data_IF_933510494923
#
_entry.id   IF_933510494923
#
_cell.length_a   1.000
_cell.length_b   1.000
_cell.length_c   1.000
_cell.angle_alpha   90.00
_cell.angle_beta   90.00
_cell.angle_gamma   90.00
#
_symmetry.space_group_name_H-M   'P 1'
#
loop_
_entity.id
_entity.type
_entity.pdbx_description
1 polymer ?
#
# COMPACT_ATOMS: atom_id res chain seq x y z
N UNK A 1 50.91 42.73 -8.33
CA UNK A 1 49.46 42.92 -8.88
C UNK A 1 49.15 41.91 -8.12
N UNK A 2 48.59 41.19 -7.17
CA UNK A 2 47.95 40.02 -7.13
C UNK A 2 46.54 40.13 -7.05
N UNK A 3 45.75 39.61 -7.85
CA UNK A 3 44.03 39.78 -8.31
C UNK A 3 43.84 38.85 -7.76
N UNK A 4 42.86 38.72 -6.30
CA UNK A 4 41.75 37.82 -5.41
C UNK A 4 41.05 37.53 -5.91
N UNK A 5 40.47 36.57 -6.37
CA UNK A 5 39.37 35.99 -6.70
C UNK A 5 38.52 35.54 -5.78
N UNK A 6 37.45 36.47 -5.39
CA UNK A 6 36.09 36.21 -4.46
C UNK A 6 35.37 35.05 -5.05
N UNK A 7 35.39 33.95 -3.89
CA UNK A 7 34.27 33.06 -4.17
C UNK A 7 33.36 33.56 -4.04
N UNK A 8 31.79 33.97 -4.60
CA UNK A 8 30.76 34.05 -3.99
C UNK A 8 30.02 32.66 -4.10
N UNK A 9 29.84 32.13 -2.38
CA UNK A 9 29.18 31.65 -2.08
C UNK A 9 27.44 31.81 -2.31
N UNK A 10 26.73 31.55 -3.31
CA UNK A 10 25.53 31.49 -3.12
C UNK A 10 25.00 30.58 -2.39
N UNK A 11 24.13 30.86 -1.01
CA UNK A 11 23.79 30.40 -0.21
C UNK A 11 22.14 29.84 -0.98
N UNK A 12 21.93 28.95 -1.31
CA UNK A 12 20.68 28.49 -2.07
C UNK A 12 19.92 28.29 -0.55
N UNK A 13 18.62 28.86 -0.13
CA UNK A 13 17.76 29.01 0.57
C UNK A 13 17.00 27.38 0.38
N UNK A 14 16.69 26.89 1.33
CA UNK A 14 15.92 25.84 0.95
C UNK A 14 14.51 26.33 0.64
N UNK A 15 14.09 25.31 -0.85
CA UNK A 15 12.80 25.46 -1.45
C UNK A 15 11.43 24.97 -0.52
N UNK A 16 10.94 26.29 -0.09
CA UNK A 16 9.84 26.33 1.06
C UNK A 16 9.02 25.06 0.21
N UNK A 17 8.53 23.79 0.87
CA UNK A 17 8.15 22.80 0.79
C UNK A 17 6.24 23.37 0.02
N UNK A 18 5.89 23.03 -0.74
CA UNK A 18 4.80 23.56 -1.43
C UNK A 18 3.38 23.30 -0.11
N UNK A 19 2.32 24.03 0.38
CA UNK A 19 1.37 23.62 1.29
C UNK A 19 0.84 22.27 0.30
N UNK A 20 0.15 21.42 1.12
CA UNK A 20 -0.79 20.14 0.30
C UNK A 20 -1.68 21.05 -0.28
N UNK A 21 -1.96 20.44 -1.54
CA UNK A 21 -3.37 21.19 -2.08
C UNK A 21 -4.13 21.24 -1.16
N UNK A 22 -5.24 22.31 -1.21
CA UNK A 22 -6.59 22.18 -0.37
C UNK A 22 -8.16 22.03 -0.76
N UNK A 23 -8.01 20.99 -0.94
CA UNK A 23 -9.71 20.14 -1.04
C UNK A 23 -10.02 19.98 -0.47
N UNK A 24 -11.50 20.42 0.19
CA UNK A 24 -12.45 20.53 1.51
C UNK A 24 -13.16 19.25 1.86
N UNK A 25 -12.96 18.24 0.58
CA UNK A 25 -13.31 16.96 0.31
C UNK A 25 -12.68 15.83 1.66
N UNK A 26 -11.34 16.43 2.13
CA UNK A 26 -10.93 15.95 2.63
C UNK A 26 -11.07 15.68 3.96
N UNK A 27 -11.46 17.17 4.23
CA UNK A 27 -12.01 17.76 5.76
C UNK A 27 -13.05 16.86 6.40
N UNK A 28 -13.59 15.70 7.43
CA UNK A 28 -14.26 15.03 7.81
C UNK A 28 -15.35 16.42 8.16
N UNK A 29 -16.65 16.41 8.26
CA UNK A 29 -17.60 17.33 9.32
C UNK A 29 -17.56 17.12 10.51
N UNK A 30 -17.53 18.59 11.30
CA UNK A 30 -17.49 18.66 12.69
C UNK A 30 -17.96 17.46 13.92
N UNK A 31 -19.20 16.76 13.33
CA UNK A 31 -19.88 15.73 14.22
C UNK A 31 -19.70 14.49 13.34
N UNK A 32 -18.23 14.31 13.17
CA UNK A 32 -18.05 13.03 12.93
C UNK A 32 -17.59 11.50 12.93
N UNK A 33 -17.47 12.07 14.52
CA UNK A 33 -16.74 11.17 15.31
C UNK A 33 -17.63 10.73 16.10
N UNK A 34 -19.17 10.71 16.26
CA UNK A 34 -20.35 10.10 16.39
C UNK A 34 -20.55 8.91 15.42
N UNK A 35 -20.02 9.13 14.19
CA UNK A 35 -20.54 8.04 12.83
C UNK A 35 -19.80 6.76 13.91
N UNK A 36 -20.30 5.65 12.84
CA UNK A 36 -19.97 4.65 13.17
C UNK A 36 -18.63 3.99 12.13
N UNK A 37 -18.36 2.95 12.52
CA UNK A 37 -16.81 3.02 11.64
C UNK A 37 -17.46 2.17 9.80
N UNK A 38 -16.82 2.93 8.79
CA UNK A 38 -16.79 2.92 7.86
C UNK A 38 -18.29 3.21 7.49
N UNK A 39 -19.01 4.70 8.32
CA UNK A 39 -20.19 5.37 7.85
C UNK A 39 -19.74 6.70 6.30
N UNK A 40 -19.96 6.55 5.65
CA UNK A 40 -19.84 7.49 4.65
C UNK A 40 -20.05 9.22 5.23
N UNK A 41 -18.94 9.83 4.82
CA UNK A 41 -19.06 10.77 5.60
C UNK A 41 -19.48 12.17 4.54
N UNK A 42 -18.99 11.76 3.37
CA UNK A 42 -19.35 12.23 2.13
C UNK A 42 -19.03 11.53 0.60
N UNK A 43 -19.49 11.48 -0.12
CA UNK A 43 -19.18 11.60 -1.71
C UNK A 43 -18.85 12.10 -3.05
N UNK A 44 -18.04 12.06 -3.74
CA UNK A 44 -17.99 12.53 -4.80
C UNK A 44 -17.95 11.50 -6.38
N UNK A 45 -18.31 11.82 -7.01
CA UNK A 45 -18.54 11.42 -8.65
C UNK A 45 -16.80 12.00 -8.74
N UNK A 46 -15.82 11.03 -9.53
CA UNK A 46 -14.25 11.25 -9.89
C UNK A 46 -14.38 10.27 -11.37
N UNK A 47 -13.45 11.43 -11.78
CA UNK A 47 -12.82 10.19 -13.39
C UNK A 47 -11.47 9.62 -12.81
N UNK A 48 -10.92 8.04 -12.75
CA UNK A 48 -9.86 7.53 -12.71
C UNK A 48 -8.70 7.61 -13.54
N UNK A 49 -7.47 7.71 -13.70
CA UNK A 49 -6.59 7.44 -14.73
C UNK A 49 -5.55 6.54 -14.63
N UNK A 50 -5.34 5.75 -15.58
CA UNK A 50 -4.67 4.44 -15.86
C UNK A 50 -2.74 5.08 -16.22
N UNK A 51 -2.05 4.57 -15.93
CA UNK A 51 -0.91 5.34 -16.00
C UNK A 51 -0.40 6.98 -16.06
N UNK A 52 -1.45 7.48 -15.08
CA UNK A 52 -1.44 8.76 -14.84
C UNK A 52 -2.27 9.20 -16.26
N UNK A 53 -2.49 8.75 -17.18
CA UNK A 53 -2.76 9.74 -18.27
C UNK A 53 -3.71 8.97 -19.23
N UNK A 54 -4.14 8.20 -19.16
CA UNK A 54 -5.62 7.31 -20.12
C UNK A 54 -7.14 7.36 -18.56
N UNK A 55 -7.39 8.48 -19.01
CA UNK A 55 -9.43 7.80 -18.14
C UNK A 55 -9.48 7.03 -19.04
N UNK A 56 -10.17 6.11 -17.20
CA UNK A 56 -10.29 4.36 -17.92
C UNK A 56 -11.91 4.51 -17.61
N UNK A 57 -12.42 3.88 -18.03
CA UNK A 57 -14.18 3.94 -18.66
C UNK A 57 -14.78 2.95 -17.63
N UNK A 58 -15.03 3.47 -16.54
CA UNK A 58 -15.50 2.85 -15.31
C UNK A 58 -16.34 3.74 -14.82
N UNK A 59 -17.26 3.52 -13.93
CA UNK A 59 -18.15 4.71 -12.73
C UNK A 59 -16.82 4.61 -11.57
N UNK A 60 -17.04 5.36 -11.41
CA UNK A 60 -16.14 5.79 -9.81
C UNK A 60 -16.31 6.89 -8.84
N UNK A 61 -16.57 6.61 -7.81
CA UNK A 61 -16.20 7.75 -6.25
C UNK A 61 -15.35 7.80 -5.71
N UNK A 62 -15.40 8.99 -5.11
CA UNK A 62 -14.53 8.84 -3.59
C UNK A 62 -15.49 8.48 -2.94
N UNK A 63 -14.98 8.25 -1.41
CA UNK A 63 -16.25 7.99 0.34
C UNK A 63 -15.24 8.80 0.59
N UNK A 64 -15.79 9.94 1.62
CA UNK A 64 -15.00 9.97 2.78
C UNK A 64 -15.57 9.32 3.44
N UNK A 65 -15.05 8.54 4.92
CA UNK A 65 -15.63 7.64 5.95
C UNK A 65 -15.01 8.06 6.90
N UNK A 66 -15.75 7.55 8.16
CA UNK A 66 -15.35 7.61 9.60
C UNK A 66 -14.78 6.09 9.57
N UNK A 67 -13.70 6.02 10.36
CA UNK A 67 -12.56 4.73 10.58
C UNK A 67 -12.22 5.26 11.94
N UNK A 68 -11.05 4.22 12.62
CA UNK A 68 -10.90 4.26 13.77
C UNK A 68 -8.78 4.57 13.68
N UNK A 69 -8.42 5.19 14.82
CA UNK A 69 -7.08 5.27 14.98
C UNK A 69 -6.57 4.38 15.86
N UNK A 70 -4.90 4.53 15.56
CA UNK A 70 -4.22 3.42 16.60
C UNK A 70 -4.63 3.39 17.66
N UNK A 71 -4.97 4.58 18.63
CA UNK A 71 -5.39 4.47 20.39
C UNK A 71 -6.82 4.22 20.06
N UNK A 72 -7.77 4.20 19.01
CA UNK A 72 -9.27 3.92 19.37
C UNK A 72 -9.99 4.88 19.17
N UNK A 73 -9.09 5.93 18.96
CA UNK A 73 -9.88 7.31 18.68
C UNK A 73 -11.07 7.49 17.33
N UNK A 74 -11.49 8.04 17.23
CA UNK A 74 -12.73 8.62 15.60
C UNK A 74 -11.32 8.96 14.93
N UNK A 75 -11.38 8.91 14.00
CA UNK A 75 -10.64 9.47 12.27
C UNK A 75 -11.08 8.85 11.26
N UNK A 76 -10.29 9.67 9.90
CA UNK A 76 -11.60 9.59 8.93
C UNK A 76 -10.31 8.84 7.71
N UNK A 77 -11.12 8.30 6.83
CA UNK A 77 -10.30 7.96 5.32
C UNK A 77 -10.87 8.46 4.15
N UNK A 78 -10.24 7.85 3.09
CA UNK A 78 -10.82 7.68 1.86
C UNK A 78 -10.85 6.99 1.11
N UNK A 79 -11.84 6.26 0.23
CA UNK A 79 -11.78 5.27 -0.69
C UNK A 79 -11.95 5.56 -2.10
N UNK A 80 -11.36 5.13 -3.01
CA UNK A 80 -12.13 5.40 -4.13
C UNK A 80 -12.45 3.94 -5.04
N UNK A 81 -13.78 3.74 -5.02
CA UNK A 81 -14.91 3.02 -5.74
C UNK A 81 -15.15 3.20 -6.47
N UNK A 82 -15.43 1.67 -7.23
CA UNK A 82 -15.41 1.65 -9.04
C UNK A 82 -16.16 0.44 -9.20
N UNK A 83 -16.94 1.04 -10.63
CA UNK A 83 -17.93 -0.39 -10.86
C UNK A 83 -17.76 -0.76 -12.59
N UNK A 84 -17.49 -1.42 -13.26
CA UNK A 84 -17.95 -1.31 -14.65
C UNK A 84 -19.15 -0.87 -14.90
N UNK A 85 -19.01 -0.08 -16.21
CA UNK A 85 -20.08 0.94 -17.18
C UNK A 85 -21.26 0.11 -17.05
N UNK A 86 -22.62 0.54 -17.05
CA UNK A 86 -23.61 -0.32 -16.86
C UNK A 86 -24.42 -0.03 -15.49
N UNK A 87 -25.82 -0.66 -15.58
CA UNK A 87 -26.75 -0.60 -14.12
C UNK A 87 -25.60 -1.60 -13.06
N UNK A 88 -25.98 -0.98 -11.90
CA UNK A 88 -25.83 -1.10 -10.33
C UNK A 88 -26.08 -2.88 -10.65
N UNK A 89 -25.45 -3.83 -9.60
CA UNK A 89 -25.85 -4.95 -9.74
C UNK A 89 -24.93 -5.75 -8.56
N UNK A 90 -25.85 -6.44 -7.48
CA UNK A 90 -24.89 -7.52 -6.94
C UNK A 90 -23.32 -8.19 -8.09
N UNK A 91 -22.10 -7.81 -7.05
CA UNK A 91 -20.90 -8.49 -7.51
C UNK A 91 -20.28 -8.70 -6.64
N UNK A 92 -18.74 -9.32 -6.74
CA UNK A 92 -18.04 -9.28 -5.74
C UNK A 92 -17.40 -8.13 -5.51
N UNK A 93 -16.97 -7.59 -4.20
CA UNK A 93 -15.34 -6.94 -4.09
C UNK A 93 -14.25 -6.80 -3.50
N UNK A 94 -13.37 -6.40 -4.32
CA UNK A 94 -11.85 -6.37 -4.31
C UNK A 94 -11.81 -5.13 -3.22
N UNK A 95 -11.07 -5.46 -2.30
CA UNK A 95 -10.50 -4.11 -2.03
C UNK A 95 -9.38 -4.34 -2.37
N UNK A 96 -8.51 -3.73 -2.91
CA UNK A 96 -6.86 -3.58 -3.27
C UNK A 96 -6.12 -2.36 -2.59
N UNK A 97 -4.80 -3.04 -1.39
CA UNK A 97 -4.07 -1.61 -1.26
C UNK A 97 -2.79 -1.64 -1.81
N UNK A 98 -2.36 -0.27 -2.21
CA UNK A 98 -1.38 -0.09 -2.92
C UNK A 98 -0.44 0.11 -2.02
N UNK A 99 0.79 -0.08 -2.35
CA UNK A 99 1.99 0.00 -1.68
C UNK A 99 2.76 2.09 -2.04
N UNK A 100 1.42 2.36 -1.67
CA UNK A 100 1.59 4.46 -1.79
C UNK A 100 2.95 4.91 -1.27
N UNK A 101 3.37 3.91 -0.01
CA UNK A 101 4.32 4.18 0.56
C UNK A 101 5.30 5.86 0.85
N UNK A 102 4.45 6.81 1.19
CA UNK A 102 4.91 8.35 1.89
C UNK A 102 3.78 8.72 2.71
N UNK A 103 4.01 9.87 3.56
CA UNK A 103 3.61 10.62 4.13
C UNK A 103 2.57 11.69 3.43
N UNK A 104 2.89 12.28 2.60
CA UNK A 104 2.35 12.87 1.47
C UNK A 104 0.57 13.17 0.94
N UNK A 105 -0.04 13.57 0.97
CA UNK A 105 -1.31 13.51 0.14
C UNK A 105 -1.85 13.55 -1.04
N UNK A 106 -0.73 13.97 -2.07
CA UNK A 106 -0.67 13.72 -2.99
C UNK A 106 -0.19 12.31 -3.51
N UNK A 107 0.30 11.37 -2.89
CA UNK A 107 0.77 10.17 -3.29
C UNK A 107 -0.17 9.12 -2.80
N UNK A 108 -1.06 9.68 -1.90
CA UNK A 108 -2.37 8.31 -1.73
C UNK A 108 -3.48 7.94 -2.95
N UNK A 109 -3.88 6.80 -2.98
CA UNK A 109 -4.88 6.02 -3.84
C UNK A 109 -5.68 7.34 -4.32
N UNK A 110 -6.45 7.81 -3.34
CA UNK A 110 -7.46 8.74 -3.83
C UNK A 110 -7.37 10.08 -4.88
N UNK A 111 -6.09 10.44 -4.13
CA UNK A 111 -5.40 11.71 -4.84
C UNK A 111 -4.98 11.56 -6.34
N UNK A 112 -3.70 10.72 -6.35
CA UNK A 112 -2.98 10.22 -7.26
C UNK A 112 -3.71 9.50 -8.78
N UNK A 113 -4.73 8.45 -8.20
CA UNK A 113 -5.41 8.08 -9.24
C UNK A 113 -6.19 9.44 -10.33
N UNK A 114 -6.63 10.26 -9.74
CA UNK A 114 -7.44 11.50 -10.00
C UNK A 114 -6.53 12.43 -10.81
N UNK A 115 -5.13 12.89 -10.11
CA UNK A 115 -4.40 14.05 -10.08
C UNK A 115 -3.04 13.67 -10.90
N UNK A 116 -2.52 12.85 -10.59
CA UNK A 116 -1.27 12.22 -11.38
C UNK A 116 -1.55 12.63 -13.02
N UNK A 117 -0.51 13.47 -13.21
CA UNK A 117 -0.25 13.93 -15.15
C UNK A 117 1.65 13.56 -14.71
N UNK A 118 2.19 12.78 -15.94
CA UNK A 118 3.53 12.74 -16.18
C UNK A 118 4.04 13.74 -16.81
N UNK A 119 3.15 14.88 -17.43
CA UNK A 119 3.87 15.99 -18.26
C UNK A 119 4.07 16.58 -17.01
N UNK A 120 3.53 16.59 -15.20
CA UNK A 120 4.47 17.17 -14.31
C UNK A 120 5.48 16.83 -13.81
N UNK A 121 6.16 15.76 -14.03
CA UNK A 121 7.36 15.09 -13.54
C UNK A 121 8.41 15.99 -13.12
N UNK A 122 8.30 17.23 -14.21
CA UNK A 122 9.52 18.46 -13.92
C UNK A 122 9.19 19.15 -13.63
N UNK A 123 8.14 19.62 -12.64
CA UNK A 123 7.49 20.67 -11.46
C UNK A 123 7.84 20.18 -10.61
N UNK A 124 8.75 20.66 -10.02
CA UNK A 124 9.08 20.41 -8.44
C UNK A 124 7.98 20.66 -7.41
N UNK A 125 7.32 21.70 -7.47
CA UNK A 125 6.21 21.32 -7.01
C UNK A 125 4.84 20.43 -6.78
N UNK A 126 4.98 19.50 -8.03
CA UNK A 126 4.12 18.69 -8.17
C UNK A 126 4.82 16.99 -7.40
N UNK A 127 3.83 16.36 -6.91
CA UNK A 127 4.26 15.02 -6.26
C UNK A 127 3.77 14.02 -6.91
N UNK A 128 2.35 13.97 -7.28
CA UNK A 128 1.70 13.40 -7.38
C UNK A 128 1.85 12.04 -8.95
N UNK A 129 2.75 12.57 -9.89
CA UNK A 129 3.45 11.98 -10.76
C UNK A 129 4.72 10.96 -10.72
N UNK A 130 4.89 11.02 -9.15
CA UNK A 130 5.84 10.46 -8.48
C UNK A 130 5.50 8.72 -7.59
N UNK A 131 3.79 9.33 -7.51
CA UNK A 131 3.07 8.20 -6.51
C UNK A 131 3.00 6.87 -7.81
N UNK A 132 3.21 5.74 -6.71
CA UNK A 132 2.50 4.49 -7.01
C UNK A 132 1.70 3.63 -7.51
N UNK A 133 0.46 4.22 -6.44
CA UNK A 133 -1.22 3.96 -6.79
C UNK A 133 -1.50 3.70 -8.79
N UNK A 134 -1.08 4.83 -9.13
CA UNK A 134 -1.70 4.37 -10.99
C UNK A 134 -0.87 3.73 -11.43
N UNK A 135 0.48 3.41 -11.08
CA UNK A 135 1.00 2.44 -11.67
C UNK A 135 0.13 0.70 -11.56
N UNK A 136 0.09 0.99 -10.13
CA UNK A 136 -0.32 -0.45 -10.20
C UNK A 136 -1.94 -0.45 -9.91
N UNK A 137 -2.44 0.22 -10.49
CA UNK A 137 -4.25 0.47 -10.50
C UNK A 137 -4.39 -0.85 -11.98
N UNK A 138 -3.71 -0.59 -12.65
CA UNK A 138 -3.40 -2.15 -14.22
C UNK A 138 -4.10 -3.34 -12.95
N UNK A 139 -3.24 -3.91 -11.63
CA UNK A 139 -3.91 -4.99 -11.40
C UNK A 139 -5.04 -4.92 -11.16
N UNK A 140 -5.41 -3.90 -9.73
CA UNK A 140 -6.78 -4.25 -9.98
C UNK A 140 -8.05 -3.87 -10.34
N UNK A 141 -7.25 -3.10 -11.24
CA UNK A 141 -8.52 -2.75 -12.70
C UNK A 141 -8.95 -4.07 -13.55
N UNK A 142 -8.07 -5.24 -13.30
CA UNK A 142 -8.45 -6.60 -14.24
C UNK A 142 -9.63 -7.28 -13.32
N UNK A 143 -9.95 -6.81 -12.14
CA UNK A 143 -11.26 -7.28 -11.13
C UNK A 143 -12.06 -6.55 -11.95
N UNK A 144 -11.93 -5.41 -12.27
CA UNK A 144 -13.05 -4.23 -12.88
C UNK A 144 -13.39 -5.37 -14.26
N UNK A 145 -12.40 -5.32 -14.87
CA UNK A 145 -12.69 -6.42 -16.11
C UNK A 145 -13.65 -7.74 -15.92
N UNK A 146 -13.32 -8.33 -14.66
CA UNK A 146 -14.09 -9.65 -14.06
C UNK A 146 -15.24 -9.40 -14.09
N UNK A 147 -15.83 -8.04 -13.99
CA UNK A 147 -16.74 -7.72 -13.40
C UNK A 147 -17.18 -7.16 -11.90
N UNK A 148 -16.12 -7.11 -11.19
CA UNK A 148 -16.10 -6.70 -9.92
C UNK A 148 -16.37 -5.75 -9.22
N UNK A 149 -16.72 -4.98 -8.03
CA UNK A 149 -16.77 -3.66 -7.99
C UNK A 149 -14.94 -3.41 -6.77
N UNK A 150 -14.38 -2.93 -7.14
CA UNK A 150 -13.19 -2.45 -6.61
C UNK A 150 -12.79 -1.18 -5.93
N UNK A 151 -12.64 -1.27 -4.58
CA UNK A 151 -12.06 -0.22 -3.44
C UNK A 151 -10.88 -0.60 -3.06
N UNK A 152 -10.40 1.06 -3.30
CA UNK A 152 -8.61 1.74 -3.42
C UNK A 152 -9.10 2.50 -2.08
N UNK A 153 -8.70 2.13 -0.72
CA UNK A 153 -8.59 2.86 0.57
C UNK A 153 -7.15 3.63 0.29
N UNK A 154 -7.21 4.89 1.42
CA UNK A 154 -6.03 5.30 1.30
C UNK A 154 -5.80 4.85 3.04
N UNK A 155 -4.93 4.01 2.95
CA UNK A 155 -4.80 3.26 4.25
C UNK A 155 -4.40 3.91 5.37
N UNK A 156 -3.58 5.34 5.15
CA UNK A 156 -2.88 5.65 6.27
C UNK A 156 -4.06 6.67 6.70
N UNK A 157 -5.10 7.06 5.91
CA UNK A 157 -6.29 7.90 6.41
C UNK A 157 -5.45 9.31 6.05
N UNK A 158 -6.72 10.00 6.02
CA UNK A 158 -6.62 11.75 6.24
C UNK A 158 -5.20 11.97 6.19
N UNK A 159 -4.62 11.84 7.54
CA UNK A 159 -3.23 12.59 7.90
C UNK A 159 -2.02 11.42 7.12
N UNK A 160 -2.49 10.36 6.20
CA UNK A 160 -1.49 10.28 5.74
C UNK A 160 -0.69 9.37 6.87
N UNK A 161 -0.56 8.21 7.63
CA UNK A 161 -0.23 7.72 8.33
C UNK A 161 0.53 6.87 7.54
N UNK A 162 1.16 6.49 7.30
CA UNK A 162 2.01 5.48 6.61
C UNK A 162 3.00 4.48 7.87
N UNK A 163 2.99 3.22 7.63
CA UNK A 163 3.56 2.69 8.65
C UNK A 163 3.00 2.46 10.34
N UNK A 164 1.61 2.89 10.43
CA UNK A 164 0.85 2.73 11.48
C UNK A 164 0.04 1.88 10.85
N UNK A 165 0.44 0.20 11.29
CA UNK A 165 -0.32 -0.65 10.83
C UNK A 165 -1.67 -1.17 10.93
N UNK A 166 -1.83 -0.25 12.12
CA UNK A 166 -3.07 -0.96 12.88
C UNK A 166 -4.16 -0.01 12.40
N UNK A 167 -3.65 1.29 12.15
CA UNK A 167 -4.74 2.63 11.22
C UNK A 167 -4.91 2.15 10.00
N UNK A 168 -4.09 1.49 9.82
CA UNK A 168 -3.69 1.02 7.98
C UNK A 168 -4.75 -0.49 7.89
N UNK A 169 -4.89 -1.15 8.82
CA UNK A 169 -5.85 -2.07 9.22
C UNK A 169 -7.33 -2.07 9.21
N UNK A 170 -7.35 -0.68 9.97
CA UNK A 170 -8.45 -0.70 10.15
C UNK A 170 -9.13 0.64 9.38
N UNK A 171 -8.72 1.64 8.61
CA UNK A 171 -9.34 2.14 7.42
C UNK A 171 -9.22 1.14 6.34
N UNK A 172 -8.41 0.07 5.95
CA UNK A 172 -8.79 -1.10 4.77
C UNK A 172 -10.23 -1.77 5.66
N UNK A 173 -10.48 -2.25 6.31
CA UNK A 173 -12.01 -2.90 7.13
C UNK A 173 -12.88 -1.83 7.23
N UNK A 174 -12.79 -0.32 7.12
CA UNK A 174 -14.07 0.56 7.16
C UNK A 174 -13.84 0.72 5.85
N UNK A 175 -12.90 0.74 5.10
CA UNK A 175 -13.02 1.50 3.54
C UNK A 175 -14.10 0.53 2.94
N UNK A 176 -13.69 -1.36 3.21
CA UNK A 176 -14.69 -2.31 2.73
C UNK A 176 -16.83 -2.23 3.34
N UNK A 177 -16.55 -1.76 4.43
CA UNK A 177 -17.86 -1.00 5.21
C UNK A 177 -18.65 -0.06 3.75
N UNK A 178 -17.88 0.91 4.07
CA UNK A 178 -18.26 2.00 3.32
C UNK A 178 -18.74 1.51 1.86
N UNK A 179 -17.95 1.04 0.90
CA UNK A 179 -18.15 0.29 -0.22
C UNK A 179 -19.02 -0.44 -0.44
N UNK A 180 -19.68 -1.45 0.83
CA UNK A 180 -20.98 -2.20 0.93
C UNK A 180 -21.64 -1.53 1.39
N UNK A 181 -21.70 -0.11 1.59
CA UNK A 181 -23.25 0.95 1.95
C UNK A 181 -23.52 1.85 1.03
N UNK A 182 -22.55 1.73 0.08
CA UNK A 182 -22.62 2.89 -1.02
C UNK A 182 -23.61 2.31 -2.45
N UNK A 183 -24.98 2.85 -2.00
CA UNK A 183 -26.03 2.47 -3.07
C UNK A 183 -25.54 2.47 -4.48
N UNK A 184 -24.87 3.34 -5.23
CA UNK A 184 -24.45 3.50 -6.37
C UNK A 184 -23.42 1.84 -7.12
N UNK A 185 -22.82 1.47 -6.05
CA UNK A 185 -22.50 -0.06 -6.69
C UNK A 185 -23.43 -1.25 -6.69
N UNK A 186 -24.20 -1.62 -6.38
CA UNK A 186 -25.51 -2.10 -5.81
C UNK A 186 -24.97 -3.17 -5.73
N UNK A 187 -24.02 -3.18 -4.29
CA UNK A 187 -23.70 -4.19 -3.50
C UNK A 187 -24.91 -5.25 -2.10
N UNK A 188 -25.17 -5.98 -2.31
CA UNK A 188 -25.54 -6.71 -1.45
C UNK A 188 -24.95 -6.55 0.33
N UNK A 189 -24.34 -5.30 0.47
CA UNK A 189 -24.29 -4.42 1.95
C UNK A 189 -23.16 -6.00 2.75
N UNK A 190 -23.41 -6.49 3.79
CA UNK A 190 -22.36 -6.96 4.84
C UNK A 190 -22.42 -8.35 3.88
N UNK A 191 -23.38 -8.81 3.22
CA UNK A 191 -23.58 -10.05 2.44
C UNK A 191 -22.74 -10.28 1.45
N UNK A 192 -21.67 -8.70 0.71
CA UNK A 192 -21.16 -8.80 -0.42
C UNK A 192 -19.45 -10.03 -0.10
N UNK A 193 -19.59 -10.96 -0.78
CA UNK A 193 -18.30 -11.26 -0.90
C UNK A 193 -16.91 -10.52 -1.61
N UNK A 194 -15.81 -10.24 -0.39
CA UNK A 194 -15.27 -9.47 -0.76
C UNK A 194 -13.73 -10.31 -0.06
N UNK A 195 -12.79 -9.93 -1.55
CA UNK A 195 -11.16 -10.61 -1.09
C UNK A 195 -10.58 -8.98 -0.64
N UNK A 196 -9.30 -9.25 0.10
CA UNK A 196 -8.20 -8.45 -0.08
C UNK A 196 -7.47 -8.66 -1.03
N UNK A 197 -6.46 -7.51 -1.65
CA UNK A 197 -5.28 -8.05 -2.10
C UNK A 197 -4.07 -6.47 -1.68
N UNK A 198 -2.85 -7.02 -1.86
CA UNK A 198 -2.04 -5.54 -1.65
C UNK A 198 -0.82 -6.68 -1.46
N UNK A 199 0.45 -5.34 -2.08
CA UNK A 199 2.31 -6.00 -2.02
C UNK A 199 3.20 -5.03 -1.08
N UNK A 200 3.47 -5.01 -0.42
CA UNK A 200 4.80 -4.30 -0.09
C UNK A 200 3.58 -3.36 1.35
N UNK A 201 3.65 -1.83 0.96
CA UNK A 201 2.85 -1.44 1.95
C UNK A 201 1.85 -1.53 1.99
N UNK A 202 1.20 -2.13 0.42
CA UNK A 202 -0.12 -2.80 0.52
C UNK A 202 -0.55 -3.88 1.06
N UNK A 203 0.61 -4.72 1.10
CA UNK A 203 0.85 -5.87 2.07
C UNK A 203 0.45 -5.76 3.33
N UNK A 204 1.78 -4.76 3.99
CA UNK A 204 0.90 -4.32 5.36
C UNK A 204 -0.50 -4.34 5.74
N UNK A 205 -0.70 -3.58 5.19
CA UNK A 205 -2.37 -2.97 4.78
C UNK A 205 -3.22 -4.19 5.54
N UNK A 206 -2.89 -5.18 3.97
CA UNK A 206 -3.64 -6.36 4.11
C UNK A 206 -3.31 -7.55 5.09
N UNK A 207 -2.48 -7.84 5.40
CA UNK A 207 -2.02 -8.58 6.58
C UNK A 207 -2.95 -8.48 8.17
N UNK A 208 -2.83 -6.72 8.14
CA UNK A 208 -3.37 -6.01 9.61
C UNK A 208 -4.63 -6.17 9.43
N UNK A 209 -5.06 -5.82 8.14
CA UNK A 209 -6.49 -6.07 8.30
C UNK A 209 -7.51 -7.47 8.09
N UNK A 210 -6.39 -8.03 7.40
CA UNK A 210 -6.52 -9.61 8.16
C UNK A 210 -7.15 -10.31 9.46
N UNK A 211 -5.88 -9.64 10.38
CA UNK A 211 -5.73 -10.38 11.68
C UNK A 211 -6.40 -9.27 12.68
N UNK A 212 -6.99 -7.99 12.57
CA UNK A 212 -7.80 -7.42 12.67
C UNK A 212 -9.48 -8.17 12.55
N UNK A 213 -10.11 -8.24 11.40
CA UNK A 213 -11.13 -8.43 11.17
C UNK A 213 -11.92 -8.96 11.81
N UNK A 214 -11.57 -10.75 12.38
CA UNK A 214 -12.14 -11.33 13.58
C UNK A 214 -12.56 -10.33 14.73
N UNK A 215 -11.99 -9.62 15.18
CA UNK A 215 -12.39 -8.86 16.29
C UNK A 215 -13.41 -7.44 16.09
N UNK A 216 -12.39 -6.67 14.99
CA UNK A 216 -13.40 -5.68 14.81
C UNK A 216 -14.12 -5.35 13.50
N UNK A 217 -13.88 -6.49 12.96
CA UNK A 217 -14.89 -6.30 11.79
C UNK A 217 -15.99 -7.66 11.20
N UNK A 218 -16.15 -8.91 12.34
CA UNK A 218 -16.17 -10.21 12.49
C UNK A 218 -17.53 -10.14 10.94
N UNK A 219 -18.30 -9.19 10.86
CA UNK A 219 -19.58 -9.30 9.71
C UNK A 219 -18.97 -9.30 8.75
N UNK A 220 -18.18 -9.32 8.18
CA UNK A 220 -17.68 -8.74 6.88
C UNK A 220 -17.58 -10.30 6.20
N UNK A 221 -17.96 -10.38 4.89
CA UNK A 221 -17.53 -11.72 4.31
C UNK A 221 -16.87 -11.68 3.35
N UNK A 222 -15.61 -11.81 3.97
CA UNK A 222 -14.61 -12.27 3.47
C UNK A 222 -13.70 -13.51 2.98
N UNK A 223 -13.71 -13.42 1.77
CA UNK A 223 -13.48 -14.89 0.66
C UNK A 223 -12.09 -15.78 0.99
N UNK A 224 -10.98 -14.19 1.49
CA UNK A 224 -10.10 -14.32 1.30
C UNK A 224 -8.83 -12.79 1.54
N UNK A 225 -7.67 -13.60 1.94
CA UNK A 225 -6.71 -12.09 1.69
C UNK A 225 -5.26 -12.82 0.60
N UNK A 226 -4.84 -12.08 -0.67
CA UNK A 226 -3.78 -12.10 -1.53
C UNK A 226 -3.12 -10.88 -0.85
N UNK A 227 -1.14 -11.52 -0.50
CA UNK A 227 -0.61 -10.59 0.45
C UNK A 227 1.01 -10.81 -0.52
N UNK A 228 1.25 -9.96 -0.74
CA UNK A 228 2.44 -10.07 -1.66
C UNK A 228 3.72 -9.32 -0.47
N UNK A 229 4.67 -9.90 -0.37
CA UNK A 229 5.90 -8.98 0.67
C UNK A 229 5.08 -8.03 1.85
N UNK A 230 4.84 -8.70 2.60
CA UNK A 230 4.10 -8.41 3.88
C UNK A 230 4.83 -7.57 4.86
N UNK A 231 6.64 -7.56 4.88
CA UNK A 231 7.26 -7.03 5.47
C UNK A 231 6.96 -7.48 7.10
N UNK A 232 6.48 -8.09 7.74
CA UNK A 232 6.73 -8.29 8.32
C UNK A 232 7.55 -7.74 9.99
N UNK A 233 8.75 -7.98 9.45
CA UNK A 233 9.92 -7.40 10.17
C UNK A 233 10.73 -6.23 9.86
N UNK A 234 10.28 -4.87 10.20
CA UNK A 234 10.99 -3.66 10.03
C UNK A 234 12.30 -3.31 10.12
N UNK A 235 13.06 -3.75 11.37
CA UNK A 235 14.28 -3.83 11.48
C UNK A 235 14.96 -4.67 10.71
N UNK A 236 14.97 -5.87 10.11
CA UNK A 236 15.31 -6.60 9.31
C UNK A 236 15.40 -5.67 7.54
N UNK A 237 13.95 -5.58 7.83
CA UNK A 237 13.64 -4.74 6.16
C UNK A 237 14.59 -3.70 6.46
N UNK A 238 15.35 -2.90 7.22
CA UNK A 238 15.85 -1.59 7.18
C UNK A 238 17.47 -2.00 6.91
N UNK A 239 17.47 -3.49 7.80
CA UNK A 239 19.49 -4.05 7.58
C UNK A 239 19.46 -4.23 5.85
N UNK A 240 18.71 -4.91 5.33
CA UNK A 240 18.55 -5.53 3.89
C UNK A 240 18.47 -4.80 2.98
N UNK A 241 17.55 -3.57 3.36
CA UNK A 241 17.64 -2.40 2.36
C UNK A 241 19.06 -1.78 2.55
N UNK A 242 19.25 -1.43 3.09
CA UNK A 242 20.38 -0.55 3.48
C UNK A 242 21.29 -0.54 2.26
N UNK A 243 21.97 0.49 1.69
CA UNK A 243 22.69 0.73 0.63
C UNK A 243 22.47 -0.35 -0.80
N UNK A 244 21.12 -0.42 -0.78
CA UNK A 244 20.46 -1.47 -2.33
C UNK A 244 19.30 -0.79 -2.98
N UNK A 245 18.73 -0.91 -3.78
CA UNK A 245 17.96 0.26 -4.77
C UNK A 245 16.93 0.59 -4.39
N UNK A 246 16.75 0.22 -3.07
CA UNK A 246 15.35 0.38 -2.30
C UNK A 246 15.61 1.13 -1.03
N UNK A 247 16.81 1.54 -0.89
CA UNK A 247 17.24 1.77 0.24
C UNK A 247 16.55 3.74 0.78
N UNK A 248 15.49 3.92 -0.31
CA UNK A 248 15.04 5.38 -0.28
C UNK A 248 13.84 5.32 0.11
N UNK A 249 13.27 3.75 0.70
CA UNK A 249 12.62 3.18 1.94
C UNK A 249 12.89 3.91 3.11
N UNK A 250 14.04 3.62 3.69
CA UNK A 250 14.18 3.82 4.76
C UNK A 250 14.17 5.27 5.00
N UNK A 251 14.13 6.09 4.22
CA UNK A 251 14.04 7.71 5.31
C UNK A 251 12.49 8.18 5.08
N UNK A 252 11.81 7.30 3.96
CA UNK A 252 10.54 7.52 4.13
C UNK A 252 9.84 6.98 5.37
N UNK A 253 10.43 5.55 5.95
CA UNK A 253 9.99 4.98 7.10
C UNK A 253 10.22 5.43 8.04
N UNK A 254 11.21 6.43 8.23
CA UNK A 254 11.78 7.33 9.89
C UNK A 254 10.95 8.23 9.87
N UNK A 255 10.98 9.18 8.49
CA UNK A 255 10.08 10.29 8.29
C UNK A 255 8.54 10.04 9.08
N UNK A 256 7.81 8.75 8.24
CA UNK A 256 6.55 8.14 9.06
C UNK A 256 6.53 7.62 10.06
N UNK A 257 7.38 7.69 10.82
CA UNK A 257 6.98 6.87 12.59
C UNK A 257 7.37 8.30 13.03
N UNK A 258 8.26 9.43 12.39
CA UNK A 258 8.73 10.00 13.39
C UNK A 258 7.30 11.51 13.36
N UNK A 259 6.42 11.62 12.08
CA UNK A 259 5.18 12.00 12.35
C UNK A 259 4.35 11.20 13.06
N UNK A 260 4.14 10.34 13.31
CA UNK A 260 3.43 9.75 14.18
C UNK A 260 3.41 9.66 15.86
N UNK A 261 5.15 9.82 16.13
CA UNK A 261 6.12 9.63 17.68
C UNK A 261 7.05 10.80 17.27
N UNK A 262 6.45 12.07 18.18
CA UNK A 262 7.22 13.18 18.37
C UNK A 262 8.90 12.21 19.17
N UNK A 263 8.56 11.67 20.22
CA UNK A 263 9.58 10.78 21.06
C UNK A 263 10.85 10.36 20.17
N UNK A 264 10.10 9.40 19.16
CA UNK A 264 10.99 8.99 18.01
C UNK A 264 11.56 9.95 17.01
N UNK A 265 10.83 11.28 16.96
CA UNK A 265 11.43 12.39 15.85
C UNK A 265 12.63 12.86 16.48
N UNK A 266 12.59 13.40 17.86
CA UNK A 266 13.45 13.92 18.84
C UNK A 266 14.69 12.92 18.73
N UNK A 267 14.27 11.57 19.49
CA UNK A 267 15.49 10.57 19.26
C UNK A 267 16.16 10.92 17.80
N UNK A 268 15.81 10.12 16.86
CA UNK A 268 16.50 10.65 15.30
C UNK A 268 17.08 11.54 15.10
N UNK A 269 16.49 12.91 15.75
CA UNK A 269 17.38 13.92 15.19
C UNK A 269 18.34 13.82 15.75
N UNK A 270 18.75 13.35 16.65
CA UNK A 270 20.08 13.50 17.99
C UNK A 270 21.47 12.42 17.13
N UNK A 271 21.05 11.75 16.71
CA UNK A 271 21.59 10.82 15.40
C UNK A 271 21.73 11.36 13.91
N UNK A 272 21.27 12.26 13.49
CA UNK A 272 21.29 12.88 12.19
C UNK A 272 22.72 13.61 12.29
N UNK A 273 22.86 13.50 11.00
CA UNK A 273 23.74 14.51 10.26
C UNK A 273 22.97 15.64 9.63
N UNK A 274 23.92 16.87 9.72
CA UNK A 274 23.11 18.01 8.33
C UNK A 274 22.48 17.36 7.54
N UNK A 275 23.19 16.48 6.74
CA UNK A 275 22.74 16.26 5.48
C UNK A 275 21.35 15.11 5.84
N UNK A 276 21.43 14.17 6.51
CA UNK A 276 20.56 13.00 7.26
C UNK A 276 19.57 13.66 7.31
N UNK A 277 19.25 15.49 8.46
CA UNK A 277 18.19 16.24 8.31
C UNK A 277 17.30 16.54 7.07
N UNK A 278 17.96 16.74 5.72
CA UNK A 278 17.96 17.32 4.74
C UNK A 278 17.27 16.42 3.62
N UNK A 279 17.50 14.80 3.82
CA UNK A 279 17.34 13.71 3.44
C UNK A 279 15.95 13.43 4.41
N UNK A 280 15.58 13.56 5.76
CA UNK A 280 14.29 12.95 6.13
C UNK A 280 13.36 13.87 6.32
N UNK A 281 13.81 14.88 5.34
CA UNK A 281 12.50 16.61 5.20
C UNK A 281 12.13 16.23 3.69
N UNK A 282 13.27 15.99 2.94
CA UNK A 282 13.12 15.40 2.10
C UNK A 282 12.37 14.09 1.15
N UNK A 283 12.06 13.42 2.18
CA UNK A 283 11.23 11.94 2.02
C UNK A 283 10.28 12.37 3.19
N UNK A 284 9.89 13.13 4.09
CA UNK A 284 8.79 13.35 4.15
C UNK A 284 7.88 14.48 3.55
N UNK A 285 8.72 15.11 2.36
CA UNK A 285 7.91 15.90 1.56
C UNK A 285 7.46 15.26 -0.09
N UNK A 286 8.05 13.91 -0.23
CA UNK A 286 7.83 13.11 -1.36
C UNK A 286 7.26 12.19 -1.85
N UNK A 287 6.88 11.77 -3.23
CA UNK A 287 6.33 10.11 -2.94
C UNK A 287 7.28 9.28 -3.22
N UNK A 288 6.91 7.82 -3.13
CA UNK A 288 7.77 6.80 -3.16
C UNK A 288 8.77 6.88 -3.91
N UNK A 289 8.20 6.86 -5.69
CA UNK A 289 9.40 6.78 -6.84
C UNK A 289 10.27 7.52 -6.70
N UNK A 290 9.84 9.18 -5.89
CA UNK A 290 11.16 10.15 -6.42
C UNK A 290 12.34 9.74 -4.93
N UNK A 291 11.81 9.27 -3.93
CA UNK A 291 12.67 8.89 -2.42
C UNK A 291 13.75 7.99 -3.24
N UNK A 292 12.76 6.71 -3.74
CA UNK A 292 13.29 5.89 -4.26
C UNK A 292 14.44 6.16 -5.56
N UNK A 293 14.47 6.92 -5.87
CA UNK A 293 15.31 7.30 -7.44
C UNK A 293 16.74 8.06 -6.68
N UNK A 294 15.81 9.09 -5.91
CA UNK A 294 17.20 9.98 -5.01
C UNK A 294 18.08 9.17 -4.01
N UNK A 295 17.25 8.33 -3.33
CA UNK A 295 18.18 7.34 -2.19
C UNK A 295 18.72 6.50 -2.33
N UNK A 296 18.91 5.52 -3.73
CA UNK A 296 18.75 4.33 -4.34
C UNK A 296 20.93 4.01 -3.95
N UNK A 297 20.34 2.98 -3.40
CA UNK A 297 22.01 2.37 -3.11
C UNK A 297 22.98 3.68 -1.87
N UNK A 298 22.21 4.22 -1.42
CA UNK A 298 22.22 4.89 -0.26
C UNK A 298 22.69 4.32 1.05
N UNK A 299 24.00 4.09 1.94
CA UNK A 299 24.09 3.60 2.78
C UNK A 299 23.81 4.62 4.02
N UNK A 300 22.82 4.09 5.00
CA UNK A 300 22.41 4.64 6.52
C UNK A 300 23.77 5.65 6.97
N UNK A 301 25.12 4.77 7.15
CA UNK A 301 26.10 5.53 7.59
C UNK A 301 26.37 6.65 7.38
N UNK A 302 25.61 7.22 6.07
CA UNK A 302 26.12 8.44 5.31
C UNK A 302 25.42 9.47 5.92
N UNK A 303 24.48 9.72 6.90
CA UNK A 303 23.45 10.18 7.32
C UNK A 303 23.17 10.19 8.79
N UNK A 304 23.76 9.22 9.52
CA UNK A 304 23.18 8.92 10.79
C UNK A 304 24.92 9.08 11.59
N UNK A 305 25.44 9.35 12.52
CA UNK A 305 26.29 9.49 13.61
C UNK A 305 27.02 8.99 14.53
N UNK A 306 26.19 7.95 14.23
CA UNK A 306 26.51 6.15 15.14
C UNK A 306 26.26 4.81 14.32
N UNK A 307 26.42 3.47 14.71
CA UNK A 307 26.37 2.65 13.73
C UNK A 307 25.14 2.34 13.73
N UNK A 308 24.66 1.52 12.82
CA UNK A 308 23.06 1.36 12.55
C UNK A 308 22.72 0.43 13.81
N UNK A 309 23.49 -0.32 13.91
CA UNK A 309 23.16 -1.56 15.12
C UNK A 309 23.04 -0.62 16.60
N UNK A 310 23.57 0.34 16.69
CA UNK A 310 23.40 1.58 17.93
C UNK A 310 22.66 1.84 17.94
N UNK A 311 22.15 2.46 17.15
CA UNK A 311 20.68 3.20 16.36
C UNK A 311 19.37 2.51 17.06
N UNK A 312 19.49 0.97 16.16
CA UNK A 312 18.58 0.01 16.56
C UNK A 312 18.45 -0.34 18.03
N UNK A 313 19.31 -0.27 18.51
CA UNK A 313 19.53 -0.71 20.20
C UNK A 313 18.66 0.21 20.83
N UNK A 314 18.64 1.40 20.65
CA UNK A 314 18.15 2.48 21.13
C UNK A 314 16.50 2.65 21.70
N UNK A 315 16.40 2.30 23.02
CA UNK A 315 15.12 2.20 23.82
C UNK A 315 13.81 2.90 22.68
N UNK A 316 14.12 3.88 22.33
CA UNK A 316 12.85 4.48 21.65
C UNK A 316 12.67 4.05 20.32
N UNK A 317 13.57 3.62 19.85
CA UNK A 317 13.80 3.32 18.48
C UNK A 317 13.39 1.72 18.03
N UNK A 318 13.83 0.97 19.21
CA UNK A 318 13.51 -0.21 19.56
C UNK A 318 11.73 -0.57 19.88
N UNK A 319 11.44 0.26 20.43
CA UNK A 319 9.72 -0.06 21.02
C UNK A 319 8.86 0.57 19.54
N UNK A 320 9.56 1.65 18.99
CA UNK A 320 8.87 2.00 18.00
C UNK A 320 8.22 0.83 16.71
N UNK A 321 9.47 0.54 16.90
CA UNK A 321 9.64 -0.15 15.51
C UNK A 321 8.97 -2.01 15.52
N UNK A 322 8.84 -2.25 17.33
CA UNK A 322 8.61 -3.24 17.46
C UNK A 322 6.66 -2.90 17.80
N UNK A 323 6.53 -1.95 18.15
CA UNK A 323 4.96 -1.87 17.92
C UNK A 323 4.00 -2.13 16.23
N UNK A 324 5.43 -1.78 15.43
CA UNK A 324 4.86 -1.57 13.94
C UNK A 324 5.23 -3.42 13.49
N UNK A 325 5.95 -4.14 13.89
CA UNK A 325 6.32 -4.97 13.20
C UNK A 325 5.75 -6.40 13.23
N UNK A 326 4.76 -6.74 13.97
CA UNK A 326 4.08 -7.44 14.11
C UNK A 326 2.72 -7.50 14.02
N UNK A 327 1.44 -8.02 13.42
CA UNK A 327 -0.10 -8.08 13.91
C UNK A 327 0.11 -8.29 15.28
N UNK A 328 -1.52 -8.34 15.82
CA UNK A 328 -1.68 -9.00 17.05
C UNK A 328 -2.35 -10.42 17.21
N UNK A 329 -2.59 -10.52 16.06
CA UNK A 329 -3.67 -12.10 15.99
C UNK A 329 -3.39 -12.56 14.57
N UNK A 330 -3.46 -14.20 14.79
CA UNK A 330 -3.69 -14.72 12.85
C UNK A 330 -4.93 -14.47 12.71
N UNK A 331 -5.34 -14.32 11.17
CA UNK A 331 -6.47 -14.28 10.30
C UNK A 331 -7.01 -15.80 10.39
N UNK A 332 -8.62 -15.60 10.69
CA UNK A 332 -9.65 -16.78 10.28
C UNK A 332 -9.85 -16.72 8.74
N UNK A 333 -9.47 -16.09 7.89
CA UNK A 333 -9.72 -15.98 6.12
C UNK A 333 -8.82 -16.42 5.53
N UNK A 334 -9.12 -17.43 4.25
CA UNK A 334 -7.59 -18.29 3.87
C UNK A 334 -6.86 -17.12 3.18
N UNK A 335 -5.49 -17.58 3.16
CA UNK A 335 -4.74 -16.60 2.67
C UNK A 335 -3.73 -17.22 1.72
N UNK A 336 -3.37 -16.35 0.62
CA UNK A 336 -2.05 -16.41 -0.04
C UNK A 336 -1.35 -15.56 -0.14
N UNK A 337 -0.24 -16.08 -0.01
CA UNK A 337 1.03 -14.87 0.46
C UNK A 337 2.33 -15.64 -0.62
N UNK A 338 3.00 -14.53 -1.02
CA UNK A 338 3.93 -15.14 -2.27
C UNK A 338 5.50 -13.66 -1.69
N UNK A 339 6.18 -14.04 -1.94
CA UNK A 339 7.38 -13.44 -1.57
C UNK A 339 8.66 -13.75 -2.05
N UNK A 340 9.55 -13.22 -2.60
CA UNK A 340 10.93 -13.72 -3.28
C UNK A 340 11.76 -14.05 -2.01
N UNK A 341 12.93 -15.37 -2.56
CA UNK A 341 13.45 -16.01 -1.54
C UNK A 341 14.78 -14.76 -1.17
N UNK A 342 15.26 -14.16 -2.11
CA UNK A 342 16.13 -12.88 -1.67
C UNK A 342 15.63 -11.49 -2.09
N UNK A 343 14.30 -11.07 -1.21
CA UNK A 343 13.69 -10.23 -1.06
C UNK A 343 14.07 -8.96 -0.44
N UNK A 344 14.96 -8.11 -0.99
CA UNK A 344 15.39 -7.08 0.16
C UNK A 344 14.66 -6.04 0.80
N UNK A 345 13.41 -6.07 1.25
CA UNK A 345 12.86 -5.52 2.07
C UNK A 345 12.00 -6.27 2.66
N UNK A 346 11.05 -7.50 2.27
CA UNK A 346 10.35 -8.38 3.15
C UNK A 346 11.24 -9.52 3.38
N UNK A 347 11.88 -10.09 3.95
CA UNK A 347 12.75 -10.88 4.29
C UNK A 347 12.20 -12.34 4.35
N UNK A 348 12.91 -13.05 3.44
CA UNK A 348 12.15 -14.48 3.64
C UNK A 348 12.05 -15.06 4.97
N UNK A 349 13.24 -15.37 5.58
CA UNK A 349 12.94 -15.55 7.11
C UNK A 349 11.38 -14.89 8.25
N UNK A 350 11.12 -13.64 7.82
CA UNK A 350 10.53 -13.04 8.63
C UNK A 350 8.91 -13.50 8.01
N UNK A 351 8.56 -13.86 7.13
CA UNK A 351 7.54 -14.11 5.91
C UNK A 351 7.35 -15.73 6.39
N UNK A 352 8.36 -16.59 6.31
CA UNK A 352 8.32 -17.94 6.72
C UNK A 352 7.79 -17.70 8.31
N UNK A 353 8.60 -17.23 9.39
CA UNK A 353 7.81 -16.97 10.29
C UNK A 353 6.85 -16.62 10.57
N UNK A 354 6.32 -15.52 10.09
CA UNK A 354 4.56 -15.06 10.08
C UNK A 354 3.69 -16.21 9.41
N UNK A 355 4.12 -16.74 8.42
CA UNK A 355 3.32 -18.18 8.00
C UNK A 355 3.26 -19.40 8.98
N UNK A 356 4.39 -19.43 9.51
CA UNK A 356 4.54 -21.00 10.16
C UNK A 356 3.21 -20.44 11.71
N UNK A 357 3.30 -19.21 12.18
CA UNK A 357 2.70 -18.59 12.87
C UNK A 357 0.77 -18.83 12.60
N UNK A 358 0.75 -18.41 11.34
CA UNK A 358 -0.86 -18.62 11.12
C UNK A 358 -0.96 -19.86 10.70
N UNK A 359 -0.12 -20.72 10.70
CA UNK A 359 -0.33 -22.31 10.35
C UNK A 359 -0.81 -23.02 11.70
N UNK A 360 0.09 -22.45 12.64
CA UNK A 360 -0.17 -23.25 13.88
C UNK A 360 -0.99 -22.34 14.28
N UNK A 361 -1.89 -21.41 14.16
CA UNK A 361 -3.47 -21.19 14.54
C UNK A 361 -4.48 -21.49 14.24
N UNK A 362 -3.93 -21.97 13.07
CA UNK A 362 -5.17 -23.08 12.08
C UNK A 362 -5.74 -22.35 10.78
N UNK A 363 -4.91 -21.12 10.69
CA UNK A 363 -5.16 -20.44 9.55
C UNK A 363 -4.88 -21.19 7.84
N UNK A 364 -5.90 -21.14 7.17
CA UNK A 364 -5.43 -22.18 5.76
C UNK A 364 -4.37 -21.04 4.85
N UNK A 365 -3.28 -21.10 4.83
CA UNK A 365 -2.34 -20.43 4.05
C UNK A 365 -1.71 -21.14 2.70
N UNK A 366 -2.13 -20.74 1.51
CA UNK A 366 -1.00 -21.11 0.16
C UNK A 366 0.28 -20.21 0.42
N UNK A 367 1.38 -20.50 0.36
CA UNK A 367 2.68 -19.70 0.53
C UNK A 367 3.07 -20.05 -0.88
N UNK A 368 4.07 -19.08 -1.88
CA UNK A 368 4.28 -19.57 -2.58
C UNK A 368 5.67 -18.83 -2.56
N UNK A 369 6.73 -19.36 -2.66
CA UNK A 369 8.20 -18.69 -2.34
C UNK A 369 8.49 -18.27 -4.21
N UNK A 370 9.46 -17.03 -4.40
CA UNK A 370 9.80 -16.96 -5.75
C UNK A 370 11.30 -17.44 -5.70
N UNK A 371 12.38 -18.04 -6.11
CA UNK A 371 13.38 -18.40 -6.41
C UNK A 371 14.18 -17.85 -7.42
N UNK A 372 14.14 -16.96 -8.29
CA UNK A 372 14.17 -15.82 -8.77
C UNK A 372 15.93 -15.28 -8.26
N UNK A 373 16.72 -15.37 -9.04
CA UNK A 373 17.94 -14.47 -8.64
C UNK A 373 17.74 -13.45 -8.25
N UNK A 374 18.89 -12.76 -6.89
CA UNK A 374 18.74 -10.98 -6.59
C UNK A 374 19.32 -10.86 -8.12
N UNK A 375 19.11 -10.45 -9.10
CA UNK A 375 19.42 -9.25 -10.23
C UNK A 375 19.69 -8.22 -10.07
N UNK A 376 19.02 -7.09 -9.41
CA UNK A 376 18.08 -6.37 -9.79
C UNK A 376 17.58 -5.55 -8.43
N UNK A 377 16.07 -6.03 -8.15
CA UNK A 377 15.60 -5.83 -6.63
C UNK A 377 14.48 -7.03 -6.77
N UNK A 378 14.46 -7.83 -6.03
CA UNK A 378 14.08 -9.29 -6.25
C UNK A 378 11.96 -8.92 -5.81
N UNK A 379 12.02 -7.84 -4.41
CA UNK A 379 10.74 -6.91 -4.29
C UNK A 379 10.30 -6.47 -5.08
N UNK A 380 10.89 -5.55 -6.21
CA UNK A 380 10.16 -4.99 -7.56
C UNK A 380 9.74 -6.38 -8.32
N UNK A 381 10.93 -7.13 -8.28
CA UNK A 381 10.31 -8.37 -9.76
C UNK A 381 9.13 -8.90 -9.36
N UNK A 382 9.21 -9.35 -8.10
CA UNK A 382 8.06 -10.06 -7.66
C UNK A 382 7.02 -9.85 -7.72
N UNK A 383 7.00 -8.29 -6.98
CA UNK A 383 5.40 -7.61 -7.48
C UNK A 383 4.94 -7.80 -8.45
N UNK A 384 5.49 -8.06 -9.48
CA UNK A 384 4.96 -7.48 -11.22
C UNK A 384 4.73 -9.45 -11.25
N UNK A 385 6.01 -10.41 -10.97
CA UNK A 385 5.88 -12.34 -11.73
C UNK A 385 4.68 -12.71 -10.62
N UNK A 386 4.76 -12.33 -9.31
CA UNK A 386 3.79 -12.96 -8.30
C UNK A 386 2.15 -12.47 -8.43
N UNK A 387 1.75 -11.36 -9.35
CA UNK A 387 0.77 -10.89 -9.14
C UNK A 387 -0.68 -11.49 -9.98
N UNK A 388 -0.05 -12.11 -10.95
CA UNK A 388 -1.18 -13.00 -11.51
C UNK A 388 -1.46 -14.60 -10.91
N UNK A 389 -0.93 -15.21 -10.01
CA UNK A 389 -0.58 -16.09 -9.24
C UNK A 389 -1.74 -15.92 -8.03
N UNK A 390 -1.84 -14.56 -7.23
CA UNK A 390 -2.49 -14.08 -6.50
C UNK A 390 -3.96 -13.55 -7.05
N UNK A 391 -3.91 -13.08 -8.40
CA UNK A 391 -4.83 -12.32 -8.81
C UNK A 391 -5.98 -13.99 -9.22
N UNK A 392 -5.17 -14.99 -9.83
CA UNK A 392 -5.87 -16.34 -10.09
C UNK A 392 -6.39 -17.10 -9.15
N UNK A 393 -5.79 -16.56 -7.86
CA UNK A 393 -6.42 -17.47 -6.50
C UNK A 393 -7.52 -16.73 -5.78
N UNK A 394 -7.36 -15.50 -5.94
CA UNK A 394 -8.45 -14.10 -5.73
C UNK A 394 -10.25 -14.77 -6.84
N UNK A 395 -9.57 -14.75 -7.99
CA UNK A 395 -11.01 -15.41 -8.87
C UNK A 395 -11.34 -16.41 -8.61
N UNK A 396 -10.26 -17.44 -8.00
CA UNK A 396 -11.09 -18.56 -7.26
C UNK A 396 -12.09 -18.33 -5.96
N UNK A 397 -11.31 -17.66 -5.13
CA UNK A 397 -12.07 -17.49 -3.51
C UNK A 397 -13.65 -16.75 -4.04
N UNK A 398 -13.47 -15.64 -4.73
CA UNK A 398 -14.57 -15.03 -5.34
C UNK A 398 -15.44 -15.79 -5.95
N UNK A 399 -14.93 -16.71 -6.81
CA UNK A 399 -16.15 -17.13 -7.94
C UNK A 399 -16.67 -18.53 -7.26
N UNK A 400 -16.41 -18.75 -6.23
CA UNK A 400 -17.18 -20.50 -5.95
C UNK A 400 -17.38 -20.33 -4.04
N UNK A 401 -18.05 -20.95 -3.90
CA UNK A 401 -18.80 -21.23 -2.89
C UNK A 401 -17.75 -22.44 -1.71
N UNK A 402 -16.74 -23.07 -2.83
CA UNK A 402 -15.88 -23.90 -1.99
C UNK A 402 -14.72 -23.59 -1.68
N UNK A 403 -14.33 -23.81 -0.37
CA UNK A 403 -12.70 -23.69 -0.11
C UNK A 403 -11.65 -23.25 -0.99
N UNK A 404 -11.22 -21.98 -0.97
CA UNK A 404 -10.20 -21.63 -1.98
C UNK A 404 -9.09 -22.48 -1.99
N UNK A 405 -8.70 -23.00 -0.68
CA UNK A 405 -7.05 -23.54 -0.69
C UNK A 405 -7.66 -24.54 0.04
N UNK A 406 -7.03 -25.62 0.60
CA UNK A 406 -7.07 -27.12 0.85
C UNK A 406 -7.02 -26.73 2.88
N UNK A 407 -7.04 -27.85 3.65
CA UNK A 407 -7.17 -27.53 4.46
C UNK A 407 -5.57 -27.76 5.15
N UNK A 408 -5.27 -26.59 6.11
CA UNK A 408 -3.64 -26.44 6.68
C UNK A 408 -3.06 -25.78 5.89
N UNK A 409 -1.72 -25.19 5.80
CA UNK A 409 -1.39 -25.01 5.03
C UNK A 409 -0.08 -25.55 4.02
N UNK A 410 0.18 -24.71 2.94
CA UNK A 410 1.29 -25.61 1.55
C UNK A 410 2.11 -24.36 1.32
N UNK A 411 3.12 -24.72 1.53
CA UNK A 411 4.27 -24.19 1.14
C UNK A 411 5.23 -24.70 0.16
N UNK A 412 5.15 -24.06 -0.75
CA UNK A 412 5.95 -24.24 -2.41
C UNK A 412 6.97 -22.91 -2.57
N UNK A 413 8.16 -23.50 -2.99
CA UNK A 413 9.73 -22.79 -3.60
C UNK A 413 9.69 -23.36 -4.97
N UNK A 414 9.26 -21.54 -6.19
CA UNK A 414 9.22 -22.58 -7.41
C UNK A 414 10.24 -21.36 -8.14
N UNK A 415 10.78 -21.48 -9.39
CA UNK A 415 12.14 -21.09 -9.73
C UNK A 415 11.38 -19.50 -10.24
N UNK A 416 10.16 -19.28 -10.55
CA UNK A 416 9.76 -18.28 -11.11
C UNK A 416 8.66 -18.06 -10.57
N UNK A 417 7.83 -17.09 -10.08
CA UNK A 417 6.24 -17.03 -10.05
C UNK A 417 6.07 -16.78 -11.16
N UNK A 418 6.28 -16.15 -12.63
CA UNK A 418 5.92 -15.79 -14.28
C UNK A 418 5.64 -17.45 -14.49
N UNK A 419 6.52 -17.94 -14.14
CA UNK A 419 6.23 -19.38 -14.75
C UNK A 419 5.10 -20.48 -13.83
N UNK A 420 4.28 -20.35 -12.84
CA UNK A 420 3.19 -20.64 -12.26
C UNK A 420 2.50 -20.61 -13.03
N UNK A 421 1.55 -21.75 -13.39
CA UNK A 421 0.07 -21.86 -13.97
C UNK A 421 -0.37 -20.91 -13.95
N UNK A 422 -0.59 -20.73 -12.41
CA UNK A 422 -1.58 -19.43 -11.74
C UNK A 422 -1.28 -18.13 -12.46
N UNK A 423 -0.50 -17.64 -12.53
CA UNK A 423 0.06 -16.40 -12.86
C UNK A 423 0.26 -16.49 -14.56
N UNK A 424 0.35 -17.56 -15.39
CA UNK A 424 0.42 -17.88 -16.96
C UNK A 424 -1.28 -17.75 -17.25
N UNK A 425 -2.26 -17.97 -16.43
CA UNK A 425 -3.70 -18.04 -16.52
C UNK A 425 -4.39 -16.64 -16.75
N UNK A 426 -3.65 -15.68 -15.77
CA UNK A 426 -3.87 -14.54 -15.41
C UNK A 426 -3.42 -13.57 -16.08
N UNK A 427 -2.36 -13.72 -17.19
CA UNK A 427 -1.69 -13.14 -18.27
C UNK A 427 -2.53 -12.16 -19.06
N UNK A 428 -3.30 -13.27 -19.61
CA UNK A 428 -4.40 -12.62 -20.28
C UNK A 428 -5.14 -11.27 -20.14
N UNK A 429 -5.90 -11.92 -18.41
CA UNK A 429 -7.20 -10.63 -18.34
C UNK A 429 -6.17 -9.36 -17.96
N UNK A 430 -4.70 -9.19 -17.46
CA UNK A 430 -4.20 -8.01 -17.29
C UNK A 430 -3.65 -7.37 -18.56
N UNK A 431 -3.18 -7.95 -19.62
CA UNK A 431 -3.04 -7.57 -20.88
C UNK A 431 -4.52 -7.45 -21.42
N UNK A 432 -4.93 -7.80 -21.35
CA UNK A 432 -6.78 -7.41 -22.30
C UNK A 432 -7.33 -6.44 -21.33
N UNK A 433 -6.92 -5.77 -20.15
CA UNK A 433 -7.19 -5.28 -19.15
C UNK A 433 -6.62 -3.75 -19.24
N UNK A 434 -5.47 -3.80 -19.38
CA UNK A 434 -4.46 -2.89 -19.95
C UNK A 434 -4.63 -2.50 -21.37
N UNK A 435 -4.94 -3.02 -22.42
CA UNK A 435 -5.43 -2.51 -23.61
C UNK A 435 -6.66 -1.81 -23.61
N UNK A 436 -7.80 -2.46 -23.06
CA UNK A 436 -9.00 -1.73 -22.78
C UNK A 436 -8.45 -0.13 -22.40
N UNK A 437 -8.02 -0.11 -21.29
CA UNK A 437 -7.56 1.22 -20.04
C UNK A 437 -7.21 2.31 -21.37
N UNK A 438 -5.85 1.77 -22.18
CA UNK A 438 -5.26 2.13 -23.21
C UNK A 438 -6.32 2.95 -24.42
N UNK A 439 -7.51 2.68 -24.82
CA UNK A 439 -8.35 2.42 -25.73
C UNK A 439 -9.03 2.81 -25.17
N UNK A 440 -9.37 3.55 -23.71
CA UNK A 440 -10.84 3.96 -23.60
C UNK A 440 -11.95 2.89 -23.50
N UNK A 441 -11.46 1.83 -23.62
CA UNK A 441 -12.74 0.64 -23.58
C UNK A 441 -13.53 0.68 -22.21
N UNK A 442 -14.35 0.00 -22.45
CA UNK A 442 -15.39 -0.11 -21.00
C UNK A 442 -14.43 -1.60 -20.68
N UNK A 443 -14.17 -1.16 -19.08
CA UNK A 443 -14.32 -2.57 -18.62
C UNK A 443 -15.74 -3.26 -17.93
N UNK A 444 -15.27 -5.03 -18.50
CA UNK A 444 -16.39 -5.54 -17.33
C UNK A 444 -17.72 -5.48 -18.50
N UNK A 445 -17.70 -5.12 -19.46
CA UNK A 445 -18.52 -5.51 -20.78
C UNK A 445 -18.06 -6.97 -21.67
N UNK A 446 -19.15 -7.51 -21.88
CA UNK A 446 -18.56 -9.06 -22.66
C UNK A 446 -18.49 -10.42 -21.67
N UNK A 447 -18.60 -10.30 -20.44
CA UNK A 447 -18.28 -11.61 -19.64
C UNK A 447 -19.90 -11.81 -18.81
#
# INVERSE_FOLDING_TARGET
MIVGFGAIVVATAPAAVAAPPTDSFYDPPANFASAAPGAILKSRPVTVKALELFPVNVQAWQLLYRTTNSDGSPYAAVTTVMIPQGPAKPRPLLSYQTAYDSTQRECMPSYSLREANPLDLLDSTKQAPWALPPLEFALAAAGLDKGWAVSMPDPGGIDNHFLTPRVMGYTTLDGIRAAQNFAPLGLPGKSTKTAMWGYSGGGIATSWASELQPKYAPELNLAGAAIGAPVPDLATALNTANGRILAGLIPIGVSSISKDSPEFAATIDKYLTPEGRSIMAAAGAQCLNKNVLFNMFRQVSSYITVPLDQLLADPVVKREIAARTRPPAAPTVPMYIYNGVNDEVSSIAGVDKTVAQYCSTGTSVTYTRDGLPDIVSDHTIVALTGAGGAFAWLDRAMSSDQPVNPPGCRTSTVASTLLDQGNLSALPDFVVTTIKMLFGVALGQGR
#
